data_IF_740420023111
#
_entry.id   IF_740420023111
#
_cell.length_a   1.000
_cell.length_b   1.000
_cell.length_c   1.000
_cell.angle_alpha   90.00
_cell.angle_beta   90.00
_cell.angle_gamma   90.00
#
_symmetry.space_group_name_H-M   'P 1'
#
loop_
_entity.id
_entity.type
_entity.pdbx_description
1 polymer ?
#
# COMPACT_ATOMS: atom_id res chain seq x y z
N UNK A 1 9.69 -7.46 -12.93
CA UNK A 1 9.97 -8.13 -11.19
C UNK A 1 9.99 -7.06 -10.54
N UNK A 2 9.98 -5.82 -10.19
CA UNK A 2 9.49 -4.83 -9.58
C UNK A 2 8.46 -4.62 -9.33
N UNK A 3 7.56 -4.22 -10.53
CA UNK A 3 6.01 -3.90 -10.32
C UNK A 3 5.27 -4.96 -10.02
N UNK A 4 5.76 -6.19 -9.87
CA UNK A 4 5.23 -7.35 -9.51
C UNK A 4 5.69 -7.50 -8.04
N UNK A 5 6.95 -7.38 -7.06
CA UNK A 5 6.75 -7.64 -6.21
C UNK A 5 6.34 -6.55 -5.16
N UNK A 6 5.62 -5.26 -5.77
CA UNK A 6 4.78 -4.50 -5.07
C UNK A 6 3.17 -4.44 -5.18
N UNK A 7 3.03 -5.00 -6.26
CA UNK A 7 1.79 -5.55 -6.66
C UNK A 7 1.10 -7.09 -5.63
N UNK A 8 2.72 -7.85 -5.79
CA UNK A 8 2.41 -9.00 -5.19
C UNK A 8 2.99 -9.02 -3.47
N UNK A 9 3.27 -8.67 -2.68
CA UNK A 9 3.77 -8.05 -2.28
C UNK A 9 2.35 -8.20 -1.13
N UNK A 10 1.97 -6.92 -1.96
CA UNK A 10 0.03 -7.03 -1.23
C UNK A 10 -0.75 -7.96 -1.64
N UNK A 11 -0.94 -8.56 -3.14
CA UNK A 11 -1.60 -9.95 -3.62
C UNK A 11 -1.23 -10.72 -2.48
N UNK A 12 0.16 -11.28 -2.29
CA UNK A 12 0.39 -12.57 -1.16
C UNK A 12 -0.41 -11.98 -0.29
N UNK A 13 0.06 -10.92 0.80
CA UNK A 13 -0.81 -10.51 1.94
C UNK A 13 -2.17 -10.80 1.75
N UNK A 14 -3.34 -10.58 0.54
CA UNK A 14 -4.26 -10.35 0.28
C UNK A 14 -4.93 -12.26 0.23
N UNK A 15 -3.73 -13.14 -0.41
CA UNK A 15 -4.17 -14.07 -0.77
C UNK A 15 -3.39 -15.14 0.32
N UNK A 16 -2.91 -14.71 1.13
CA UNK A 16 -2.39 -15.38 2.64
C UNK A 16 -3.68 -15.26 4.09
N UNK A 17 -3.58 -13.85 4.10
CA UNK A 17 -4.62 -13.32 5.54
C UNK A 17 -5.90 -13.05 4.96
N UNK A 18 -6.16 -12.73 3.67
CA UNK A 18 -7.60 -12.52 3.48
C UNK A 18 -7.60 -10.88 2.93
N UNK A 19 -9.01 -10.37 2.42
CA UNK A 19 -9.17 -9.61 2.08
C UNK A 19 -9.82 -8.19 3.50
N UNK A 20 -10.48 -9.54 4.34
CA UNK A 20 -10.81 -8.70 5.57
C UNK A 20 -9.62 -8.25 6.98
N UNK A 21 -8.75 -9.01 6.35
CA UNK A 21 -7.78 -8.87 7.45
C UNK A 21 -6.23 -8.18 6.89
N UNK A 22 -6.46 -7.48 5.48
CA UNK A 22 -5.30 -7.11 4.81
C UNK A 22 -6.06 -5.55 4.40
N UNK A 23 -4.89 -4.43 4.82
CA UNK A 23 -5.28 -3.41 4.34
C UNK A 23 -4.22 -2.05 4.03
N UNK A 24 -4.34 -0.99 2.92
CA UNK A 24 -3.32 -1.21 2.75
C UNK A 24 -3.53 0.43 2.93
N UNK A 25 -2.61 1.34 4.19
CA UNK A 25 -2.34 2.77 4.14
C UNK A 25 -1.38 3.39 3.33
N UNK A 26 -2.01 4.43 2.66
CA UNK A 26 -0.99 5.63 2.05
C UNK A 26 -0.71 6.69 3.01
N UNK A 27 0.66 6.55 3.65
CA UNK A 27 1.02 7.49 4.54
C UNK A 27 1.78 8.85 3.82
N UNK A 28 2.16 8.95 2.43
CA UNK A 28 2.57 9.47 2.02
C UNK A 28 1.82 11.22 1.71
N UNK A 29 3.15 12.18 2.47
CA UNK A 29 2.19 13.73 2.64
C UNK A 29 1.90 13.75 4.19
N UNK A 30 0.97 12.70 4.45
CA UNK A 30 0.67 12.40 5.86
C UNK A 30 0.76 12.92 6.83
N UNK A 31 0.64 13.38 8.01
CA UNK A 31 1.21 14.04 9.19
C UNK A 31 0.77 12.90 10.12
N UNK A 32 1.87 12.18 10.91
CA UNK A 32 1.61 11.33 11.93
C UNK A 32 0.40 10.90 12.33
N UNK A 33 -0.45 11.88 13.37
CA UNK A 33 -1.49 11.79 13.67
C UNK A 33 -2.77 12.25 12.69
N UNK A 34 -2.78 12.07 11.52
CA UNK A 34 -3.83 11.66 10.62
C UNK A 34 -3.39 10.11 10.10
N UNK A 35 -2.45 9.40 10.03
CA UNK A 35 -2.02 8.23 10.03
C UNK A 35 -2.78 7.23 11.08
N UNK A 36 -2.18 7.91 12.56
CA UNK A 36 -2.67 7.05 13.24
C UNK A 36 -4.45 6.95 13.40
N UNK A 37 -4.92 7.79 13.42
CA UNK A 37 -6.48 8.46 13.54
C UNK A 37 -7.24 7.29 12.20
N UNK A 38 -6.48 7.33 10.69
CA UNK A 38 -6.87 6.19 10.17
C UNK A 38 -6.96 4.73 10.76
N UNK A 39 -5.43 4.54 11.21
CA UNK A 39 -5.65 3.20 11.71
C UNK A 39 -6.93 2.90 12.85
N UNK A 40 -7.05 3.90 13.70
CA UNK A 40 -7.97 4.04 14.50
C UNK A 40 -9.52 3.90 14.47
N UNK A 41 -9.39 4.25 13.37
CA UNK A 41 -11.06 4.24 12.47
C UNK A 41 -11.49 2.88 11.69
N UNK A 42 -9.96 2.18 11.51
CA UNK A 42 -9.90 0.84 10.69
C UNK A 42 -10.32 0.28 11.72
N UNK A 43 -10.00 0.09 13.23
CA UNK A 43 -10.37 -0.76 13.85
C UNK A 43 -11.82 -0.69 14.81
N UNK A 44 -12.09 0.53 14.73
CA UNK A 44 -13.33 1.13 15.55
C UNK A 44 -14.45 0.71 14.62
N UNK A 45 -14.61 1.00 13.23
CA UNK A 45 -15.75 0.68 12.71
C UNK A 45 -15.86 0.64 11.38
N UNK A 46 -14.55 -1.01 11.38
CA UNK A 46 -14.79 -1.93 10.52
C UNK A 46 -15.26 -1.56 8.81
N UNK A 47 -15.35 -0.14 8.30
CA UNK A 47 -14.94 0.58 6.89
C UNK A 47 -14.25 1.03 6.69
N UNK A 48 -13.04 0.27 6.84
CA UNK A 48 -11.70 1.36 6.03
C UNK A 48 -12.13 1.06 4.32
N UNK A 49 -11.97 2.85 3.52
CA UNK A 49 -11.84 2.29 2.50
C UNK A 49 -10.13 2.32 2.10
N UNK A 50 -9.88 0.89 1.41
CA UNK A 50 -8.40 0.96 1.08
C UNK A 50 -7.43 2.34 0.42
N UNK A 51 -6.63 2.53 0.65
CA UNK A 51 -5.99 3.62 -0.16
C UNK A 51 -5.40 2.74 -1.29
N UNK A 52 -5.60 2.91 -2.58
CA UNK A 52 -5.21 2.72 -4.19
C UNK A 52 -3.99 3.15 -3.84
N UNK A 53 -3.06 2.91 -3.82
CA UNK A 53 -1.41 2.98 -4.09
C UNK A 53 -1.27 3.23 -5.66
N UNK A 54 -0.87 3.61 -6.43
CA UNK A 54 -0.48 3.73 -7.72
C UNK A 54 1.01 3.37 -7.66
N UNK A 55 1.74 2.73 -6.90
CA UNK A 55 3.00 1.97 -6.90
C UNK A 55 3.94 2.18 -8.55
N UNK A 56 3.46 2.03 -9.46
CA UNK A 56 3.73 2.20 -10.57
C UNK A 56 4.21 3.59 -11.08
N UNK A 57 3.26 4.56 -11.16
CA UNK A 57 3.68 6.06 -10.91
C UNK A 57 4.70 6.71 -10.03
N UNK A 58 4.57 5.97 -8.77
CA UNK A 58 5.27 6.59 -7.56
C UNK A 58 6.69 5.99 -8.18
N UNK A 59 7.21 4.74 -8.41
CA UNK A 59 8.33 4.59 -9.08
C UNK A 59 8.99 5.11 -10.15
N UNK A 60 7.89 5.27 -11.56
CA UNK A 60 8.18 5.88 -12.39
C UNK A 60 8.58 7.57 -11.98
N UNK A 61 7.79 8.19 -11.45
CA UNK A 61 8.04 9.77 -11.13
C UNK A 61 9.68 9.34 -10.00
N UNK A 62 9.87 8.67 -8.63
CA UNK A 62 11.07 8.48 -8.36
C UNK A 62 12.71 8.31 -9.68
N UNK A 63 12.14 7.32 -10.56
CA UNK A 63 13.15 7.31 -11.19
C UNK A 63 13.66 5.92 -10.84
N UNK A 64 13.21 5.50 -10.17
CA UNK A 64 13.83 4.28 -9.17
C UNK A 64 13.15 3.11 -10.44
N UNK A 65 12.36 2.71 -11.23
CA UNK A 65 12.50 2.59 -12.42
C UNK A 65 13.62 1.04 -12.71
N UNK A 66 15.00 2.00 -12.53
CA UNK A 66 15.67 1.10 -12.99
C UNK A 66 16.33 -0.46 -11.83
N UNK A 67 15.57 0.19 -10.92
CA UNK A 67 16.27 -0.28 -9.01
C UNK A 67 15.28 -1.66 -9.11
N UNK A 68 14.02 -0.88 -9.89
CA UNK A 68 12.82 -2.37 -9.35
C UNK A 68 12.72 -3.14 -10.35
N UNK A 69 13.27 -2.46 -11.44
CA UNK A 69 13.29 -3.38 -12.50
C UNK A 69 14.46 -3.46 -13.41
N UNK A 70 15.73 -3.77 -12.83
CA UNK A 70 16.90 -4.61 -13.66
C UNK A 70 16.45 -5.63 -14.41
N UNK A 71 16.79 -5.51 -15.34
CA UNK A 71 16.26 -6.53 -16.96
C UNK A 71 15.68 -7.63 -16.27
#
# INVERSE_FOLDING_TARGET
MGSEILGITFYDALKKFGPVKTHQIDTSLSSVSKVVKKIEMLFEKGKFQEDQVDWLSLISKNQDLKRFFPY
#
